data_IF_253341430002
#
_entry.id   IF_253341430002
#
_cell.length_a   1.000
_cell.length_b   1.000
_cell.length_c   1.000
_cell.angle_alpha   90.00
_cell.angle_beta   90.00
_cell.angle_gamma   90.00
#
_symmetry.space_group_name_H-M   'P 1'
#
loop_
_entity.id
_entity.type
_entity.pdbx_description
1 polymer ?
#
# COMPACT_ATOMS: atom_id res chain seq x y z
N UNK A 1 -17.66 -66.39 1.45
CA UNK A 1 -16.62 -67.34 1.39
C UNK A 1 -15.57 -66.54 1.73
N UNK A 2 -14.95 -65.85 2.54
CA UNK A 2 -13.68 -65.24 3.07
C UNK A 2 -12.37 -66.38 3.04
N UNK A 3 -11.14 -65.56 2.40
CA UNK A 3 -10.57 -66.27 2.75
C UNK A 3 -8.96 -65.31 3.28
N UNK A 4 -8.97 -65.49 4.45
CA UNK A 4 -7.65 -64.90 5.07
C UNK A 4 -6.35 -65.90 4.90
N UNK A 5 -5.55 -64.99 4.71
CA UNK A 5 -4.11 -65.27 4.51
C UNK A 5 -3.13 -64.08 5.30
N UNK A 6 -2.72 -64.90 6.74
CA UNK A 6 -2.01 -64.42 7.27
C UNK A 6 -0.79 -65.08 7.17
N UNK A 7 0.85 -64.13 6.65
CA UNK A 7 1.80 -63.98 6.78
C UNK A 7 2.42 -63.23 7.57
N UNK A 8 3.17 -63.55 8.51
CA UNK A 8 4.16 -63.28 9.76
C UNK A 8 5.44 -63.40 8.83
N UNK A 9 6.30 -61.98 8.54
CA UNK A 9 7.66 -62.35 8.92
C UNK A 9 8.20 -60.79 9.36
N UNK A 10 8.82 -61.43 10.41
CA UNK A 10 9.77 -60.57 11.14
C UNK A 10 10.87 -60.45 10.87
N UNK A 11 11.08 -59.07 10.33
CA UNK A 11 12.50 -58.58 10.15
C UNK A 11 12.62 -56.83 10.64
N UNK A 12 13.22 -57.33 12.07
CA UNK A 12 13.72 -56.20 12.51
C UNK A 12 14.64 -54.80 11.74
N UNK A 13 14.19 -54.33 10.79
CA UNK A 13 14.59 -52.90 10.01
C UNK A 13 13.70 -51.89 10.44
N UNK A 14 14.08 -51.34 11.40
CA UNK A 14 14.02 -49.67 12.07
C UNK A 14 14.13 -48.64 10.45
N UNK A 15 13.32 -49.11 9.87
CA UNK A 15 12.61 -47.55 8.75
C UNK A 15 12.44 -46.93 9.57
N UNK A 16 13.03 -45.72 9.30
CA UNK A 16 13.35 -44.55 9.64
C UNK A 16 11.74 -43.96 8.83
N UNK A 17 10.92 -43.93 9.38
CA UNK A 17 9.90 -42.82 8.41
C UNK A 17 10.75 -41.58 7.62
N UNK A 18 10.41 -41.51 6.27
CA UNK A 18 11.25 -40.51 5.10
C UNK A 18 10.65 -39.19 6.34
N UNK A 19 11.59 -38.54 7.20
CA UNK A 19 11.47 -37.30 7.53
C UNK A 19 10.42 -36.31 6.33
N UNK A 20 9.25 -36.43 6.49
CA UNK A 20 8.56 -35.63 5.61
C UNK A 20 8.71 -34.10 5.50
N UNK A 21 9.41 -33.83 4.45
CA UNK A 21 10.27 -32.68 4.01
C UNK A 21 8.90 -31.85 4.24
N UNK A 22 8.80 -31.06 4.84
CA UNK A 22 7.71 -29.58 5.11
C UNK A 22 7.56 -28.84 3.80
N UNK A 23 6.32 -29.15 3.52
CA UNK A 23 5.73 -28.67 2.17
C UNK A 23 6.08 -26.92 2.20
N UNK A 24 6.74 -25.94 1.28
CA UNK A 24 6.95 -24.64 1.23
C UNK A 24 5.34 -24.27 1.91
N UNK A 25 5.33 -23.50 2.70
CA UNK A 25 4.45 -22.84 3.03
C UNK A 25 4.52 -21.12 3.60
N UNK A 26 3.08 -20.48 3.14
CA UNK A 26 3.76 -18.79 3.00
C UNK A 26 2.47 -18.51 3.99
N UNK A 27 2.32 -18.20 4.62
CA UNK A 27 1.49 -17.17 5.75
C UNK A 27 1.63 -15.74 6.14
N UNK A 28 0.60 -14.80 5.24
CA UNK A 28 0.16 -13.56 5.64
C UNK A 28 -0.56 -13.03 7.02
N UNK A 29 0.06 -12.62 7.47
CA UNK A 29 -0.62 -10.83 8.86
C UNK A 29 -0.74 -9.86 7.97
N UNK A 30 -2.52 -10.11 8.03
CA UNK A 30 -2.62 -8.64 7.25
C UNK A 30 -2.90 -7.86 8.52
N UNK A 31 -2.91 -6.19 7.85
CA UNK A 31 -2.70 -5.14 8.33
C UNK A 31 -4.03 -5.45 9.33
N UNK A 32 -4.56 -4.50 10.45
CA UNK A 32 -6.00 -4.91 11.58
C UNK A 32 -7.14 -4.36 10.49
N UNK A 33 -6.57 -3.91 8.99
CA UNK A 33 -8.19 -3.38 8.44
C UNK A 33 -8.50 -4.68 7.52
N UNK A 34 -8.20 -5.50 7.55
CA UNK A 34 -7.74 -6.95 6.54
C UNK A 34 -8.04 -6.42 5.58
N UNK A 35 -8.59 -7.96 4.65
CA UNK A 35 -8.75 -8.03 3.20
C UNK A 35 -10.18 -7.37 3.00
N UNK A 36 -10.05 -6.83 1.71
CA UNK A 36 -11.38 -6.03 0.98
C UNK A 36 -11.56 -4.93 0.74
N UNK A 37 -9.96 -4.31 1.03
CA UNK A 37 -10.68 -2.85 1.11
C UNK A 37 -9.88 -1.72 -0.03
N UNK A 38 -10.29 -3.03 -1.42
CA UNK A 38 -9.77 -2.41 -2.72
C UNK A 38 -8.92 -1.88 -2.81
N UNK A 39 -7.92 -1.80 -2.05
CA UNK A 39 -6.18 -0.87 -1.98
C UNK A 39 -5.03 -1.87 -1.50
N UNK A 40 -4.41 -1.14 -0.40
CA UNK A 40 -3.88 -1.98 0.03
C UNK A 40 -3.30 -3.11 0.04
N UNK A 41 -4.13 -4.28 0.91
CA UNK A 41 -4.15 -5.71 1.33
C UNK A 41 -4.55 -6.34 0.04
N UNK A 42 -5.53 -5.52 -0.62
CA UNK A 42 -5.44 -6.40 -1.95
C UNK A 42 -4.55 -6.68 -2.98
N UNK A 43 -4.31 -5.68 -2.82
CA UNK A 43 -2.57 -5.73 -3.69
C UNK A 43 -1.56 -6.40 -3.32
N UNK A 44 -1.35 -6.46 -1.94
CA UNK A 44 -1.04 -8.18 -1.29
C UNK A 44 -1.24 -9.28 -1.56
N UNK A 45 -2.76 -9.51 -1.54
CA UNK A 45 -3.50 -10.64 -2.23
C UNK A 45 -2.99 -11.23 -3.81
N UNK A 46 -3.20 -10.14 -4.25
CA UNK A 46 -2.88 -10.39 -5.59
C UNK A 46 -1.46 -10.35 -6.22
N UNK A 47 -0.45 -11.01 -5.05
CA UNK A 47 0.98 -10.69 -5.68
C UNK A 47 1.07 -12.39 -5.24
N UNK A 48 0.14 -12.24 -4.09
CA UNK A 48 0.17 -14.17 -3.40
C UNK A 48 -0.58 -14.89 -4.49
N UNK A 49 -1.70 -14.47 -5.19
CA UNK A 49 -2.11 -15.22 -5.90
C UNK A 49 -1.34 -15.28 -7.30
N UNK A 50 -0.36 -14.06 -7.43
CA UNK A 50 0.29 -14.79 -8.47
C UNK A 50 1.21 -15.71 -8.55
N UNK A 51 2.28 -15.69 -7.22
CA UNK A 51 2.71 -16.51 -7.14
C UNK A 51 2.01 -17.78 -6.81
N UNK A 52 0.76 -18.40 -6.48
CA UNK A 52 0.06 -19.51 -6.32
C UNK A 52 -0.11 -19.70 -7.34
N UNK A 53 -0.42 -19.05 -8.38
CA UNK A 53 -0.28 -20.13 -10.54
C UNK A 53 0.75 -20.08 -10.32
N UNK A 54 1.90 -19.83 -9.88
CA UNK A 54 2.58 -20.15 -10.95
C UNK A 54 3.60 -21.47 -10.12
N UNK A 55 3.01 -21.58 -8.68
CA UNK A 55 3.85 -22.24 -7.88
C UNK A 55 2.68 -23.54 -7.52
N UNK A 56 2.18 -23.33 -6.87
CA UNK A 56 1.16 -24.00 -6.82
C UNK A 56 1.32 -23.72 -5.20
N UNK A 57 1.85 -23.40 -4.70
CA UNK A 57 2.34 -22.90 -3.64
C UNK A 57 0.61 -21.80 -2.33
N UNK A 58 0.15 -22.47 -1.88
CA UNK A 58 -1.06 -22.06 -1.13
C UNK A 58 -0.42 -21.13 0.05
N UNK A 59 -1.12 -19.98 0.00
CA UNK A 59 -0.87 -18.89 1.28
C UNK A 59 -1.78 -19.10 2.59
N UNK A 60 -1.56 -19.26 3.24
CA UNK A 60 -2.89 -18.78 4.41
C UNK A 60 -2.49 -17.57 4.73
N UNK A 61 -4.15 -17.36 5.08
CA UNK A 61 -4.22 -15.92 6.14
C UNK A 61 -4.81 -15.72 7.10
N UNK A 62 -3.94 -14.84 8.07
CA UNK A 62 -4.75 -14.29 8.97
C UNK A 62 -5.15 -12.82 9.30
N UNK A 63 -6.35 -12.54 9.68
CA UNK A 63 -6.61 -11.28 9.80
C UNK A 63 -6.83 -10.66 10.92
N UNK A 64 -6.28 -10.20 11.62
CA UNK A 64 -5.92 -9.71 13.57
C UNK A 64 -6.94 -8.26 13.42
N UNK A 65 -7.82 -8.73 14.51
CA UNK A 65 -8.70 -8.23 15.29
C UNK A 65 -8.13 -6.65 16.08
N UNK A 66 -7.08 -6.81 16.39
CA UNK A 66 -6.54 -5.46 17.04
C UNK A 66 -5.09 -6.05 17.03
N UNK A 67 -3.67 -5.35 17.41
CA UNK A 67 -2.43 -5.24 17.58
C UNK A 67 -2.51 -6.55 18.59
N UNK A 68 -2.92 -6.90 19.87
CA UNK A 68 -2.83 -7.89 20.91
C UNK A 68 -2.73 -9.17 20.27
N UNK A 69 -4.12 -9.34 19.11
CA UNK A 69 -4.00 -10.59 18.38
C UNK A 69 -2.88 -10.58 17.19
N UNK A 70 -3.18 -9.63 16.75
CA UNK A 70 -1.63 -9.62 15.80
C UNK A 70 -0.29 -10.18 16.65
N UNK A 71 -0.09 -9.73 17.58
CA UNK A 71 0.96 -10.18 18.26
C UNK A 71 1.26 -10.99 18.87
N UNK A 72 -0.29 -12.14 19.85
CA UNK A 72 -0.65 -13.61 19.83
C UNK A 72 0.13 -14.34 18.62
N UNK A 73 -0.80 -14.22 17.79
CA UNK A 73 -0.26 -15.08 16.22
C UNK A 73 0.97 -15.03 16.12
N UNK A 74 1.56 -14.03 16.03
CA UNK A 74 2.72 -13.90 15.61
C UNK A 74 3.71 -14.65 16.29
N UNK A 75 4.09 -14.59 17.85
CA UNK A 75 4.36 -15.43 18.48
C UNK A 75 4.38 -16.76 18.59
N UNK A 76 2.80 -17.17 18.00
CA UNK A 76 1.96 -18.87 17.92
C UNK A 76 2.79 -19.11 16.92
N UNK A 77 3.07 -18.00 15.86
CA UNK A 77 3.51 -18.73 14.41
C UNK A 77 5.04 -19.08 14.47
N UNK A 78 5.74 -18.35 14.98
CA UNK A 78 7.33 -17.96 15.21
C UNK A 78 7.59 -19.38 16.46
N UNK A 79 6.90 -20.17 17.44
CA UNK A 79 6.67 -20.85 18.09
C UNK A 79 6.81 -22.21 17.32
N UNK A 80 5.77 -22.44 16.49
CA UNK A 80 5.31 -23.58 15.91
C UNK A 80 6.17 -24.00 14.49
N UNK A 81 6.82 -22.45 14.23
CA UNK A 81 8.05 -22.47 12.95
C UNK A 81 8.90 -22.63 13.07
N UNK A 82 9.25 -22.44 14.39
CA UNK A 82 11.23 -22.47 15.14
C UNK A 82 11.84 -23.58 14.43
N UNK A 83 12.23 -24.80 13.75
CA UNK A 83 12.38 -25.97 13.11
C UNK A 83 12.03 -25.80 11.97
N UNK A 84 10.95 -25.55 10.94
CA UNK A 84 10.23 -25.51 10.39
C UNK A 84 11.32 -25.27 9.25
N UNK A 85 11.09 -25.86 7.83
CA UNK A 85 12.22 -25.34 6.93
C UNK A 85 10.69 -24.79 5.47
N UNK A 86 11.33 -23.93 5.08
CA UNK A 86 11.08 -23.05 3.89
C UNK A 86 9.87 -23.08 4.38
N UNK A 87 9.56 -22.00 5.24
CA UNK A 87 8.52 -21.53 6.02
C UNK A 87 8.40 -19.94 5.43
N UNK A 88 7.54 -18.95 5.21
CA UNK A 88 7.70 -17.16 5.08
C UNK A 88 6.32 -17.07 6.03
N UNK A 89 6.80 -15.78 6.77
CA UNK A 89 5.81 -15.36 7.24
C UNK A 89 5.96 -13.55 6.72
N UNK A 90 4.64 -12.76 6.20
CA UNK A 90 4.52 -12.00 6.09
C UNK A 90 3.70 -10.72 6.69
N UNK A 91 4.60 -9.68 7.54
CA UNK A 91 3.93 -8.83 8.34
C UNK A 91 3.34 -7.80 7.36
N UNK A 92 2.12 -7.69 7.28
CA UNK A 92 1.18 -6.97 5.96
C UNK A 92 1.09 -5.13 6.16
N UNK A 93 1.90 -4.91 7.48
CA UNK A 93 1.78 -3.51 8.01
C UNK A 93 3.24 -2.89 8.62
N UNK A 94 3.36 -1.69 8.32
CA UNK A 94 4.33 -0.83 9.02
C UNK A 94 4.03 -0.96 10.71
N UNK A 95 2.31 -1.01 11.10
CA UNK A 95 2.47 -1.06 12.58
C UNK A 95 2.57 -2.31 13.35
N UNK A 96 3.36 -3.28 12.02
CA UNK A 96 4.20 -4.15 13.14
C UNK A 96 5.22 -3.82 13.52
N UNK A 97 6.21 -3.23 13.33
CA UNK A 97 7.69 -2.99 13.62
C UNK A 97 8.23 -2.98 14.82
N UNK A 98 7.34 -2.44 15.53
CA UNK A 98 7.46 -2.28 17.07
C UNK A 98 7.26 -3.90 17.56
N UNK A 99 6.30 -4.29 17.23
CA UNK A 99 6.03 -6.08 17.56
C UNK A 99 7.09 -7.17 16.82
N UNK A 100 7.72 -6.72 15.77
CA UNK A 100 8.72 -7.58 15.03
C UNK A 100 10.02 -6.99 15.88
N UNK A 101 10.20 -6.23 16.19
CA UNK A 101 11.78 -5.66 16.82
C UNK A 101 11.71 -6.31 18.49
N UNK A 102 10.48 -6.37 19.19
CA UNK A 102 10.51 -6.81 20.65
C UNK A 102 10.50 -8.67 19.83
N UNK A 103 10.15 -9.01 19.60
CA UNK A 103 10.22 -10.43 19.51
C UNK A 103 11.39 -11.35 18.19
N UNK A 104 11.71 -11.42 18.76
CA UNK A 104 12.78 -11.83 18.54
C UNK A 104 12.91 -13.80 17.39
N UNK A 105 12.36 -13.79 15.97
CA UNK A 105 11.97 -14.69 15.26
C UNK A 105 12.60 -16.05 16.07
N UNK A 106 13.78 -16.01 16.09
CA UNK A 106 13.89 -17.97 16.20
C UNK A 106 13.97 -18.54 15.58
N UNK A 107 13.98 -18.45 14.33
CA UNK A 107 13.73 -19.53 13.30
C UNK A 107 15.27 -19.78 13.01
N UNK A 108 15.28 -21.30 13.35
CA UNK A 108 16.49 -22.28 12.63
C UNK A 108 16.19 -23.00 11.67
N UNK A 109 15.22 -23.02 11.09
CA UNK A 109 15.22 -23.81 9.79
C UNK A 109 15.79 -23.48 8.54
N UNK A 110 15.99 -23.94 7.36
CA UNK A 110 16.36 -23.41 6.44
C UNK A 110 15.95 -23.16 5.41
N UNK A 111 16.01 -21.90 4.80
CA UNK A 111 14.98 -21.42 4.34
C UNK A 111 13.57 -20.32 4.20
N UNK A 112 13.67 -20.50 6.07
CA UNK A 112 12.81 -19.89 6.77
C UNK A 112 12.36 -18.48 7.05
N UNK A 113 11.70 -17.84 7.08
CA UNK A 113 11.77 -16.03 7.06
C UNK A 113 10.74 -15.57 7.00
N UNK A 114 10.59 -14.34 7.85
CA UNK A 114 9.87 -13.05 8.06
C UNK A 114 10.00 -11.73 7.48
N UNK A 115 9.17 -11.76 5.96
CA UNK A 115 9.03 -10.51 5.72
C UNK A 115 8.28 -9.17 6.36
N UNK A 116 8.79 -8.04 6.41
CA UNK A 116 7.89 -6.94 7.40
C UNK A 116 7.73 -6.19 5.66
N UNK A 117 6.68 -5.48 5.37
CA UNK A 117 6.22 -4.79 4.17
C UNK A 117 5.94 -3.03 4.96
N UNK A 118 6.51 -2.36 4.33
CA UNK A 118 6.45 -0.87 4.66
C UNK A 118 7.13 -0.44 5.68
N UNK A 119 8.34 -1.15 5.59
CA UNK A 119 9.67 -0.74 6.90
C UNK A 119 10.71 -0.71 6.53
N UNK A 120 11.50 0.39 6.42
CA UNK A 120 12.97 0.66 6.16
C UNK A 120 14.11 0.20 7.32
N UNK A 121 13.40 -0.44 8.52
CA UNK A 121 13.69 -0.79 9.72
C UNK A 121 15.14 -1.74 9.52
N UNK A 122 16.18 -1.96 9.92
CA UNK A 122 16.56 -2.82 10.42
C UNK A 122 16.23 -3.70 11.76
N UNK A 123 15.73 -4.87 11.51
CA UNK A 123 15.70 -5.93 12.31
C UNK A 123 16.27 -7.01 12.62
N UNK A 124 17.01 -7.66 13.59
CA UNK A 124 17.36 -8.90 13.49
C UNK A 124 16.28 -10.38 13.52
N UNK A 125 16.71 -10.35 12.01
CA UNK A 125 16.11 -11.71 11.79
C UNK A 125 14.88 -11.82 11.09
N UNK A 126 14.47 -10.54 10.68
CA UNK A 126 13.26 -10.38 9.74
C UNK A 126 14.54 -8.91 8.70
N UNK A 127 13.38 -9.70 7.57
CA UNK A 127 13.94 -8.87 6.00
C UNK A 127 12.89 -7.84 5.98
N UNK A 128 13.19 -6.79 5.71
CA UNK A 128 12.34 -5.36 5.58
C UNK A 128 12.21 -4.63 3.85
N UNK A 129 10.72 -4.27 3.57
CA UNK A 129 10.53 -3.09 2.33
C UNK A 129 9.95 -2.36 2.93
N UNK A 130 10.30 -1.26 2.49
CA UNK A 130 9.75 0.02 2.31
C UNK A 130 9.14 0.57 1.04
N UNK A 131 7.65 1.01 0.43
CA UNK A 131 7.19 1.35 -0.74
C UNK A 131 7.58 2.95 -0.09
N UNK A 132 8.46 3.79 -1.16
CA UNK A 132 8.68 5.10 -1.03
C UNK A 132 7.55 5.62 -1.96
N UNK A 133 6.44 6.25 -1.10
CA UNK A 133 5.77 7.64 -2.01
C UNK A 133 5.95 8.53 -2.39
N UNK A 134 7.18 8.84 -1.82
CA UNK A 134 7.66 10.71 -1.92
C UNK A 134 7.75 10.40 -3.62
N UNK A 135 8.52 10.20 -4.26
CA UNK A 135 8.46 10.35 -6.06
C UNK A 135 7.09 10.49 -6.64
N UNK A 136 6.07 9.56 -6.18
CA UNK A 136 5.35 9.80 -6.92
C UNK A 136 4.03 10.29 -6.84
N UNK A 137 3.93 11.04 -5.58
CA UNK A 137 3.34 11.88 -4.80
C UNK A 137 3.81 13.24 -4.99
N UNK A 138 5.15 13.65 -5.18
CA UNK A 138 5.72 14.79 -5.47
C UNK A 138 5.22 14.88 -7.21
N UNK A 139 5.21 14.03 -8.26
CA UNK A 139 4.65 14.13 -8.96
C UNK A 139 3.17 14.42 -9.46
N UNK A 140 2.25 14.07 -8.50
CA UNK A 140 1.00 14.44 -7.84
C UNK A 140 0.99 15.61 -8.21
N UNK A 141 1.64 16.33 -6.63
CA UNK A 141 1.52 17.84 -6.27
C UNK A 141 1.47 18.42 -7.45
N UNK A 142 3.06 18.18 -8.64
CA UNK A 142 3.49 18.97 -10.13
C UNK A 142 1.90 19.07 -10.47
N UNK A 143 1.53 17.82 -10.82
CA UNK A 143 0.49 17.86 -11.63
C UNK A 143 -0.78 19.22 -11.09
N UNK A 144 -0.93 19.01 -9.65
CA UNK A 144 -1.92 19.44 -9.23
C UNK A 144 -1.85 20.66 -8.47
N UNK A 145 -0.38 21.22 -8.31
CA UNK A 145 -0.52 22.19 -7.56
C UNK A 145 -0.66 24.04 -7.93
N UNK A 146 -1.15 24.13 -9.32
CA UNK A 146 -2.04 25.22 -9.81
C UNK A 146 -3.61 25.57 -8.96
N UNK A 147 -3.73 25.05 -8.12
CA UNK A 147 -4.79 25.22 -7.39
C UNK A 147 -4.69 24.60 -5.66
N UNK A 148 -5.92 25.32 -4.73
CA UNK A 148 -5.19 24.69 -3.00
C UNK A 148 -5.49 23.60 -3.30
N UNK A 149 -5.12 22.59 -2.37
CA UNK A 149 -5.35 20.89 -2.43
C UNK A 149 -5.10 21.05 -0.70
N UNK A 150 -5.99 19.85 -0.35
CA UNK A 150 -6.81 19.17 0.60
C UNK A 150 -6.07 17.43 0.83
N UNK A 151 -5.40 17.60 2.15
CA UNK A 151 -4.94 15.77 1.99
C UNK A 151 -5.47 15.24 3.53
N UNK A 152 -6.26 14.54 3.11
CA UNK A 152 -6.60 13.73 4.31
C UNK A 152 -6.55 12.44 4.28
N UNK A 153 -5.65 12.24 5.48
CA UNK A 153 -4.95 10.85 5.86
C UNK A 153 -5.34 10.09 6.71
N UNK A 154 -5.11 8.88 7.02
CA UNK A 154 -5.24 8.03 8.18
C UNK A 154 -5.35 8.51 9.53
N UNK A 155 -3.97 8.50 9.09
CA UNK A 155 -3.42 8.89 10.76
C UNK A 155 -2.18 9.27 10.87
N UNK A 156 -1.67 10.54 11.70
CA UNK A 156 -0.34 10.37 12.02
C UNK A 156 0.93 9.45 12.15
N UNK A 157 2.12 9.43 11.98
CA UNK A 157 3.37 8.91 12.18
C UNK A 157 3.84 7.88 11.52
N UNK A 158 3.02 7.67 10.14
CA UNK A 158 2.93 6.15 9.69
C UNK A 158 4.13 6.50 8.65
N UNK A 159 5.22 5.68 8.45
CA UNK A 159 6.35 6.64 7.52
C UNK A 159 5.93 6.83 5.86
N UNK A 160 5.27 5.78 5.73
CA UNK A 160 4.27 5.48 4.13
C UNK A 160 3.45 6.85 3.78
N UNK A 161 3.10 7.20 5.00
CA UNK A 161 1.72 8.42 4.92
C UNK A 161 2.64 9.61 5.13
N UNK A 162 4.00 9.83 5.96
CA UNK A 162 4.44 11.28 5.89
C UNK A 162 5.57 11.77 4.60
N UNK A 163 6.01 10.45 4.16
CA UNK A 163 6.31 10.18 3.03
C UNK A 163 5.71 10.83 1.77
N UNK A 164 4.37 10.56 1.52
CA UNK A 164 3.96 10.85 0.88
C UNK A 164 3.23 12.32 0.64
N UNK A 165 2.88 12.74 1.94
CA UNK A 165 2.78 13.77 2.50
C UNK A 165 3.74 15.11 2.08
N UNK A 166 4.67 14.54 2.56
CA UNK A 166 6.24 15.47 2.09
C UNK A 166 6.36 15.53 0.36
N UNK A 167 6.57 14.43 -0.20
CA UNK A 167 6.40 14.93 -1.47
C UNK A 167 5.56 15.24 -2.52
N UNK A 168 3.83 15.42 -1.95
CA UNK A 168 3.25 16.31 -2.54
C UNK A 168 2.96 17.41 -1.97
N UNK A 169 3.48 17.93 -1.08
CA UNK A 169 3.93 19.06 -0.47
C UNK A 169 4.79 19.93 -1.36
N UNK A 170 6.16 19.17 -1.76
CA UNK A 170 7.45 19.82 -2.41
C UNK A 170 6.99 19.55 -3.32
N UNK A 171 6.48 18.55 -4.55
CA UNK A 171 5.97 18.59 -5.88
C UNK A 171 4.48 19.99 -6.11
N UNK A 172 3.78 20.44 -4.59
CA UNK A 172 2.87 21.19 -5.11
C UNK A 172 3.33 22.57 -4.96
N UNK A 173 4.25 22.72 -3.99
CA UNK A 173 5.15 23.91 -3.97
C UNK A 173 6.31 24.36 -5.47
N UNK A 174 6.65 23.31 -5.97
CA UNK A 174 7.91 23.16 -7.45
C UNK A 174 6.76 23.82 -8.29
N UNK A 175 7.63 24.31 -9.18
CA UNK A 175 7.03 25.05 -10.62
C UNK A 175 5.96 25.86 -10.26
N UNK A 176 5.42 26.70 -9.37
CA UNK A 176 4.27 27.72 -8.98
C UNK A 176 4.54 28.88 -9.49
N UNK A 177 4.00 29.82 -10.21
CA UNK A 177 3.81 30.71 -10.23
C UNK A 177 3.07 31.67 -8.92
N UNK A 178 2.41 30.98 -8.32
CA UNK A 178 1.29 31.47 -7.25
C UNK A 178 1.03 30.33 -6.50
N UNK A 179 1.66 30.81 -4.87
CA UNK A 179 1.32 29.93 -3.73
C UNK A 179 0.04 30.02 -3.69
N UNK A 180 -0.35 28.34 -3.52
CA UNK A 180 -1.53 27.77 -3.31
C UNK A 180 -1.93 26.93 -1.97
N UNK A 181 -2.47 26.76 -0.67
CA UNK A 181 -2.20 26.28 0.80
C UNK A 181 -2.70 24.65 0.47
N UNK A 182 -1.91 24.16 0.83
CA UNK A 182 -2.14 22.38 1.42
C UNK A 182 -2.40 22.49 2.78
N UNK A 183 -3.45 21.79 2.89
CA UNK A 183 -4.09 21.55 4.34
C UNK A 183 -4.09 20.47 4.34
N UNK A 184 -3.67 19.51 5.63
CA UNK A 184 -3.77 18.31 6.08
C UNK A 184 -4.45 18.06 7.01
N UNK A 185 -5.26 17.39 7.08
CA UNK A 185 -6.30 16.81 7.93
C UNK A 185 -5.81 14.86 8.56
N UNK A 186 -6.08 14.64 9.82
CA UNK A 186 -6.22 13.10 10.31
C UNK A 186 -7.06 12.76 10.17
N UNK A 187 -7.40 11.35 9.66
CA UNK A 187 -8.94 10.80 10.10
C UNK A 187 -9.20 10.33 11.56
N UNK A 188 -8.07 9.79 12.15
CA UNK A 188 -7.70 9.55 13.76
C UNK A 188 -6.54 9.26 14.24
N UNK A 189 -5.99 9.18 14.88
CA UNK A 189 -4.55 9.00 16.09
C UNK A 189 -3.76 7.67 15.56
N UNK A 190 -4.89 6.58 15.01
CA UNK A 190 -4.20 5.16 14.81
C UNK A 190 -4.58 4.28 13.67
N UNK A 191 -4.16 3.13 13.19
CA UNK A 191 -4.43 2.19 12.29
C UNK A 191 -5.73 2.10 12.02
N UNK A 192 -6.72 2.37 12.81
CA UNK A 192 -7.91 2.59 12.62
C UNK A 192 -8.35 3.38 11.63
N UNK A 193 -7.76 4.77 11.30
CA UNK A 193 -8.18 5.37 10.68
C UNK A 193 -8.15 4.97 9.14
N UNK A 194 -7.76 3.58 8.29
CA UNK A 194 -7.41 2.97 7.37
C UNK A 194 -8.72 2.35 7.38
N UNK A 195 -9.77 2.37 8.34
CA UNK A 195 -11.00 1.40 8.30
C UNK A 195 -12.43 1.99 8.70
N UNK A 196 -11.92 3.49 8.38
CA UNK A 196 -13.03 4.39 8.73
C UNK A 196 -14.43 4.97 7.80
N UNK A 197 -14.51 4.46 6.78
CA UNK A 197 -14.82 4.73 5.27
C UNK A 197 -16.05 5.76 5.46
N UNK A 198 -16.95 5.75 6.45
CA UNK A 198 -18.20 6.59 6.98
C UNK A 198 -17.52 7.91 7.36
N UNK A 199 -16.75 7.91 8.12
CA UNK A 199 -16.09 8.74 8.99
C UNK A 199 -15.18 10.14 7.80
N UNK A 200 -14.44 9.15 7.10
CA UNK A 200 -13.93 9.82 5.49
C UNK A 200 -14.87 10.29 4.81
N UNK A 201 -16.03 9.77 4.49
CA UNK A 201 -17.16 10.30 3.62
C UNK A 201 -17.76 11.46 4.81
N UNK A 202 -18.53 11.58 5.67
CA UNK A 202 -18.21 12.76 6.74
C UNK A 202 -17.48 14.05 6.60
N UNK A 203 -15.82 13.52 6.78
CA UNK A 203 -14.99 14.94 7.04
C UNK A 203 -14.99 15.19 5.52
N UNK A 204 -14.98 14.42 4.27
CA UNK A 204 -14.80 15.21 3.10
C UNK A 204 -16.16 16.24 2.87
N UNK A 205 -17.15 15.17 3.09
CA UNK A 205 -18.72 16.04 2.79
C UNK A 205 -18.45 17.56 3.64
N UNK A 206 -18.27 17.25 4.80
CA UNK A 206 -18.05 19.25 5.67
C UNK A 206 -17.33 19.97 4.77
N UNK A 207 -15.64 18.96 4.20
CA UNK A 207 -14.91 20.01 3.85
C UNK A 207 -15.42 20.62 2.80
N UNK A 208 -16.06 19.78 1.35
CA UNK A 208 -16.60 19.99 0.33
C UNK A 208 -17.89 21.46 0.78
N UNK A 209 -18.71 21.20 1.97
CA UNK A 209 -19.66 21.89 2.04
C UNK A 209 -18.98 23.52 2.27
N UNK A 210 -17.98 23.51 3.23
CA UNK A 210 -17.57 24.67 3.94
C UNK A 210 -16.19 25.11 3.22
N UNK A 211 -16.07 24.60 2.08
CA UNK A 211 -15.37 25.54 1.05
C UNK A 211 -16.17 26.64 -0.10
N UNK A 212 -17.42 25.54 -0.33
CA UNK A 212 -18.87 26.15 -1.29
C UNK A 212 -19.01 27.36 -0.57
N UNK A 213 -18.43 28.48 -1.46
CA UNK A 213 -19.09 30.12 -1.28
C UNK A 213 -20.26 30.48 -1.34
N UNK A 214 -21.17 30.90 -0.32
CA UNK A 214 -22.55 31.06 -0.64
C UNK A 214 -22.87 32.56 -1.52
N UNK A 215 -22.08 32.45 -2.61
CA UNK A 215 -22.15 33.66 -3.76
C UNK A 215 -22.94 32.57 -4.52
N UNK A 216 -24.19 33.55 -5.26
CA UNK A 216 -25.15 33.14 -5.89
C UNK A 216 -24.78 32.80 -7.41
N UNK A 217 -23.23 32.71 -7.87
CA UNK A 217 -23.13 31.77 -9.28
C UNK A 217 -22.44 30.58 -9.31
N UNK A 218 -21.85 29.96 -8.61
CA UNK A 218 -21.69 28.30 -8.47
C UNK A 218 -21.19 27.81 -7.27
N UNK A 219 -21.84 26.91 -6.62
CA UNK A 219 -20.96 25.88 -5.65
C UNK A 219 -19.92 25.08 -6.48
N UNK A 220 -18.93 25.63 -6.31
CA UNK A 220 -17.45 25.31 -7.03
C UNK A 220 -16.83 24.89 -5.88
N UNK A 221 -16.70 23.48 -5.74
CA UNK A 221 -15.22 22.81 -4.98
C UNK A 221 -14.41 22.73 -5.64
N UNK A 222 -12.95 23.77 -5.72
CA UNK A 222 -11.79 23.97 -6.28
C UNK A 222 -10.66 23.43 -5.26
N UNK A 223 -11.03 22.86 -4.42
CA UNK A 223 -9.61 22.01 -3.91
C UNK A 223 -9.50 20.67 -4.83
N UNK A 224 -8.09 20.48 -4.97
CA UNK A 224 -7.22 18.68 -5.55
C UNK A 224 -7.06 18.21 -3.99
N UNK A 225 -7.96 16.88 -3.96
CA UNK A 225 -8.17 16.22 -2.85
C UNK A 225 -6.47 14.91 -2.81
N UNK A 226 -5.88 14.77 -2.02
CA UNK A 226 -4.67 13.47 -1.57
C UNK A 226 -5.60 12.54 -0.47
N UNK A 227 -5.65 11.81 -0.90
CA UNK A 227 -6.87 10.62 0.00
C UNK A 227 -5.85 9.40 0.44
N UNK A 228 -4.73 9.64 1.38
CA UNK A 228 -4.08 9.15 1.79
C UNK A 228 -4.43 8.28 3.33
N UNK A 229 -5.58 7.20 2.54
CA UNK A 229 -6.80 6.62 3.49
C UNK A 229 -6.93 5.00 3.10
N UNK A 230 -6.12 4.34 2.53
CA UNK A 230 -6.01 2.72 2.59
C UNK A 230 -8.03 2.50 2.11
N UNK A 231 -8.36 1.49 2.98
CA UNK A 231 -10.25 1.56 2.69
C UNK A 231 -10.93 2.66 2.92
N UNK A 232 -10.60 3.51 3.94
CA UNK A 232 -11.19 4.52 4.48
C UNK A 232 -11.44 5.37 2.94
N UNK A 233 -10.81 5.61 1.93
CA UNK A 233 -10.69 6.07 0.56
C UNK A 233 -11.82 5.75 -0.09
N UNK A 234 -12.41 4.84 0.18
CA UNK A 234 -13.90 4.73 -0.62
C UNK A 234 -14.74 5.45 0.10
N UNK A 235 -15.16 5.81 1.29
CA UNK A 235 -16.09 6.79 1.67
C UNK A 235 -15.30 8.41 1.21
N UNK A 236 -14.26 8.63 1.19
CA UNK A 236 -13.81 10.08 0.08
C UNK A 236 -14.38 10.16 -0.97
N UNK A 237 -14.12 9.08 -1.43
CA UNK A 237 -14.33 8.58 -2.94
C UNK A 237 -15.85 8.99 -2.99
N UNK A 238 -17.00 8.55 -2.48
CA UNK A 238 -18.27 8.79 -2.43
C UNK A 238 -18.80 9.80 -1.85
N UNK A 239 -17.95 11.20 -1.14
CA UNK A 239 -18.27 11.86 -0.74
C UNK A 239 -17.91 12.89 -2.09
N UNK A 240 -17.04 12.90 -2.89
CA UNK A 240 -16.57 13.74 -3.31
C UNK A 240 -16.91 13.25 -5.35
N UNK A 241 -17.68 12.08 -5.51
CA UNK A 241 -18.78 11.38 -6.24
C UNK A 241 -20.40 12.15 -5.96
N UNK A 242 -20.31 12.28 -4.69
CA UNK A 242 -22.24 12.83 -4.63
C UNK A 242 -22.45 14.35 -4.68
N UNK A 243 -20.83 14.85 -5.11
CA UNK A 243 -21.16 16.54 -4.96
C UNK A 243 -19.87 16.64 -6.29
N UNK A 244 -20.09 16.13 -6.88
CA UNK A 244 -19.31 16.25 -8.38
C UNK A 244 -19.54 17.46 -9.22
N UNK A 245 -20.37 17.97 -9.04
CA UNK A 245 -21.24 19.32 -9.93
C UNK A 245 -19.96 20.49 -9.15
N UNK A 246 -19.28 20.16 -8.21
CA UNK A 246 -18.94 21.42 -7.57
C UNK A 246 -17.47 21.61 -7.80
N UNK A 247 -16.66 20.64 -8.89
CA UNK A 247 -15.47 20.36 -9.66
C UNK A 247 -14.40 20.61 -8.74
N UNK A 248 -14.77 19.78 -8.11
CA UNK A 248 -12.87 19.21 -7.01
C UNK A 248 -12.49 17.91 -7.64
N UNK A 249 -11.31 17.89 -7.80
CA UNK A 249 -9.90 16.99 -8.01
C UNK A 249 -9.62 15.85 -7.11
N UNK A 250 -9.66 14.38 -7.53
CA UNK A 250 -8.98 13.79 -6.29
C UNK A 250 -7.88 12.53 -6.80
N UNK A 251 -6.83 12.49 -6.46
CA UNK A 251 -5.94 11.44 -6.56
C UNK A 251 -6.73 10.10 -6.46
N UNK A 252 -6.17 8.87 -7.53
CA UNK A 252 -6.75 7.81 -6.70
C UNK A 252 -5.55 7.06 -6.32
N UNK A 253 -5.18 6.49 -5.21
CA UNK A 253 -4.27 5.83 -4.22
C UNK A 253 -4.27 4.57 -4.37
N UNK A 254 -3.43 3.64 -4.13
CA UNK A 254 -2.82 2.31 -3.95
C UNK A 254 -3.21 1.87 -5.29
N UNK A 255 -4.12 1.72 -6.01
CA UNK A 255 -4.64 1.05 -7.29
C UNK A 255 -4.79 2.14 -8.43
N UNK A 256 -5.31 1.64 -9.59
CA UNK A 256 -5.59 2.24 -10.71
C UNK A 256 -6.90 2.32 -9.87
N UNK A 257 -7.75 3.74 -9.92
CA UNK A 257 -8.83 3.95 -9.50
C UNK A 257 -9.50 4.72 -10.92
N UNK A 258 -8.94 4.17 -11.82
CA UNK A 258 -9.55 5.05 -13.32
C UNK A 258 -11.21 4.68 -13.92
N UNK A 259 -12.27 5.21 -14.02
CA UNK A 259 -13.28 5.21 -13.96
C UNK A 259 -14.26 4.97 -12.78
N UNK A 260 -13.99 4.82 -11.91
CA UNK A 260 -14.12 4.98 -10.72
C UNK A 260 -15.20 5.76 -10.17
N UNK A 261 -14.76 7.12 -10.28
CA UNK A 261 -15.01 8.60 -10.26
C UNK A 261 -14.86 9.55 -11.15
N UNK A 262 -15.46 10.63 -12.09
CA UNK A 262 -15.37 11.26 -12.88
C UNK A 262 -14.23 12.51 -12.53
N UNK A 263 -13.85 12.66 -10.64
CA UNK A 263 -13.20 13.48 -9.93
C UNK A 263 -11.61 12.94 -10.68
N UNK A 264 -11.15 11.54 -11.08
CA UNK A 264 -9.82 10.99 -10.57
C UNK A 264 -9.41 11.57 -12.10
N UNK A 265 -8.19 12.22 -12.20
CA UNK A 265 -7.36 12.14 -13.49
C UNK A 265 -6.71 11.30 -13.70
N UNK A 266 -5.84 10.68 -12.79
CA UNK A 266 -4.71 9.98 -12.61
C UNK A 266 -4.65 9.31 -10.78
N UNK A 267 -4.15 8.32 -10.65
CA UNK A 267 -3.91 7.62 -9.61
C UNK A 267 -2.48 7.26 -9.16
N UNK A 268 -2.04 7.68 -8.17
CA UNK A 268 -0.61 7.06 -7.34
C UNK A 268 -0.80 5.84 -7.16
N UNK A 269 -0.53 4.76 -7.95
CA UNK A 269 -0.34 3.02 -7.95
C UNK A 269 1.20 2.94 -7.21
N UNK A 270 0.37 1.74 -6.19
CA UNK A 270 1.85 1.37 -5.30
C UNK A 270 1.81 -0.48 -6.06
N UNK A 271 3.10 -0.96 -6.60
CA UNK A 271 2.99 -2.68 -6.88
C UNK A 271 3.64 -3.78 -5.93
N UNK A 272 2.95 -3.30 -4.51
CA UNK A 272 3.65 -4.21 -3.24
C UNK A 272 2.91 -5.53 -3.96
N UNK A 273 2.07 -5.81 -4.69
CA UNK A 273 1.70 -7.16 -5.77
C UNK A 273 3.00 -7.70 -6.51
N UNK A 274 3.80 -7.06 -7.01
CA UNK A 274 4.89 -7.60 -8.17
C UNK A 274 6.14 -7.26 -7.30
N UNK A 275 5.97 -6.79 -5.87
CA UNK A 275 7.15 -6.97 -5.12
C UNK A 275 7.38 -8.13 -4.04
N UNK A 276 6.16 -8.09 -3.65
CA UNK A 276 6.01 -9.61 -2.89
C UNK A 276 5.99 -10.77 -4.02
N UNK A 277 5.75 -10.57 -4.93
CA UNK A 277 5.93 -12.13 -6.42
C UNK A 277 7.21 -12.34 -6.10
N UNK A 278 8.04 -11.27 -6.48
CA UNK A 278 9.22 -11.13 -6.72
C UNK A 278 10.18 -11.97 -5.53
N UNK A 279 10.10 -11.66 -4.23
CA UNK A 279 10.34 -11.78 -3.06
C UNK A 279 10.28 -13.19 -2.55
N UNK A 280 9.21 -13.89 -2.95
CA UNK A 280 8.30 -15.36 -3.41
C UNK A 280 8.79 -15.98 -4.23
N UNK A 281 9.61 -15.11 -5.13
CA UNK A 281 9.97 -16.43 -6.02
C UNK A 281 11.44 -16.26 -6.16
N UNK A 282 12.02 -15.43 -5.58
CA UNK A 282 13.00 -14.89 -4.81
C UNK A 282 13.65 -16.41 -3.60
N UNK A 283 12.69 -16.56 -2.60
CA UNK A 283 12.52 -17.29 -1.75
C UNK A 283 12.32 -18.99 -2.07
N UNK A 284 11.77 -19.32 -3.22
CA UNK A 284 11.30 -20.19 -3.38
C UNK A 284 12.92 -21.46 -4.30
N UNK A 285 13.34 -19.92 -5.17
CA UNK A 285 15.17 -20.48 -5.39
C UNK A 285 15.68 -20.23 -4.89
N UNK A 286 15.47 -20.59 -3.55
CA UNK A 286 16.43 -20.59 -2.65
C UNK A 286 17.61 -19.22 -2.79
N UNK A 287 16.85 -18.01 -3.15
CA UNK A 287 18.18 -16.99 -3.17
C UNK A 287 17.98 -16.42 -1.73
N UNK A 288 19.26 -15.72 -1.13
CA UNK A 288 19.32 -14.62 -0.15
C UNK A 288 18.04 -13.19 -0.29
N UNK A 289 17.42 -12.92 0.60
CA UNK A 289 16.96 -11.57 0.30
C UNK A 289 17.91 -10.59 0.76
N UNK A 290 17.41 -9.07 0.17
CA UNK A 290 18.74 -8.35 1.03
C UNK A 290 17.47 -8.25 2.69
N UNK A 291 18.59 -7.89 3.50
CA UNK A 291 18.08 -7.76 5.27
C UNK A 291 17.10 -6.38 5.14
N UNK A 292 17.15 -5.33 3.95
CA UNK A 292 16.55 -3.80 4.24
C UNK A 292 16.56 -3.52 2.73
N UNK A 293 15.53 -3.03 2.46
CA UNK A 293 15.17 -2.40 1.35
C UNK A 293 14.17 -1.23 0.87
N UNK A 294 14.24 -0.26 0.93
CA UNK A 294 13.60 0.87 -0.14
C UNK A 294 13.39 0.76 -1.54
N UNK A 295 12.27 1.05 -2.13
CA UNK A 295 12.15 0.61 -3.53
C UNK A 295 10.49 1.82 -4.00
N UNK A 296 11.05 2.23 -4.87
CA UNK A 296 9.89 3.76 -4.80
C UNK A 296 9.76 4.29 -6.42
N UNK A 297 9.36 5.33 -6.60
CA UNK A 297 9.34 5.93 -8.28
C UNK A 297 10.79 5.13 -8.93
N UNK A 298 11.96 5.06 -9.04
CA UNK A 298 12.83 5.00 -9.83
C UNK A 298 12.99 3.38 -9.93
N UNK A 299 12.56 2.25 -8.89
CA UNK A 299 12.68 1.07 -8.37
C UNK A 299 11.23 0.70 -9.43
N UNK A 300 10.73 1.65 -9.96
CA UNK A 300 9.08 1.38 -10.59
C UNK A 300 8.11 0.46 -9.38
N UNK A 301 8.22 0.71 -8.25
CA UNK A 301 7.55 0.17 -6.73
C UNK A 301 6.18 1.28 -6.83
N UNK A 302 6.11 2.37 -7.52
CA UNK A 302 5.49 3.43 -7.91
C UNK A 302 5.20 4.17 -8.73
N UNK A 303 3.86 4.53 -9.49
CA UNK A 303 3.97 5.06 -10.77
C UNK A 303 2.43 6.13 -10.44
N UNK A 304 2.78 6.78 -12.00
CA UNK A 304 1.57 7.69 -12.07
C UNK A 304 0.75 6.84 -13.19
N UNK A 305 -0.33 6.08 -12.61
CA UNK A 305 -1.96 5.87 -13.89
C UNK A 305 -2.64 6.96 -14.07
N UNK A 306 -2.49 6.95 -15.21
CA UNK A 306 -3.86 8.80 -16.02
C UNK A 306 -4.78 7.60 -16.15
N UNK A 307 -5.92 8.20 -15.88
CA UNK A 307 -7.09 8.06 -16.69
C UNK A 307 -7.13 8.28 -17.98
N UNK A 308 -8.10 7.05 -18.89
CA UNK A 308 -8.14 7.41 -20.30
C UNK A 308 -8.97 8.81 -20.51
N UNK A 309 -8.52 9.24 -21.57
CA UNK A 309 -9.25 10.24 -22.17
C UNK A 309 -9.60 11.28 -21.48
N UNK A 310 -9.00 11.38 -20.15
CA UNK A 310 -10.03 12.56 -19.36
C UNK A 310 -9.67 13.88 -19.00
N UNK A 311 -10.72 14.47 -19.44
CA UNK A 311 -11.25 15.97 -19.69
C UNK A 311 -12.22 16.54 -18.52
N UNK A 312 -11.39 17.52 -18.17
CA UNK A 312 -12.57 17.98 -16.84
C UNK A 312 -12.64 19.78 -16.95
N UNK A 313 -13.60 19.58 -17.58
CA UNK A 313 -14.21 21.14 -18.46
C UNK A 313 -14.20 22.32 -17.30
N UNK A 314 -15.21 21.76 -16.02
CA UNK A 314 -15.84 22.86 -15.20
C UNK A 314 -14.03 23.77 -14.44
N UNK A 315 -13.55 23.18 -13.90
CA UNK A 315 -11.61 23.64 -13.53
C UNK A 315 -11.07 23.90 -15.06
N UNK A 316 -11.07 23.43 -16.32
CA UNK A 316 -10.50 24.14 -17.27
C UNK A 316 -11.13 25.77 -17.29
N UNK A 317 -12.42 25.29 -17.66
CA UNK A 317 -12.86 26.47 -17.84
C UNK A 317 -12.68 27.90 -16.83
N UNK A 318 -12.67 27.49 -15.02
CA UNK A 318 -12.29 28.10 -14.42
C UNK A 318 -10.95 29.09 -13.77
N UNK A 319 -10.37 28.15 -14.42
CA UNK A 319 -8.59 28.58 -14.18
C UNK A 319 -7.93 28.90 -15.41
N UNK A 320 -8.79 28.71 -16.95
CA UNK A 320 -8.37 29.12 -17.75
C UNK A 320 -6.96 28.02 -18.24
N UNK A 321 -7.30 26.66 -17.76
CA UNK A 321 -6.48 25.83 -18.08
C UNK A 321 -6.80 24.47 -18.72
N UNK A 322 -6.12 23.81 -19.33
CA UNK A 322 -5.95 22.33 -19.97
C UNK A 322 -5.76 21.46 -18.53
N UNK A 323 -7.08 20.43 -17.81
CA UNK A 323 -6.70 19.02 -17.47
C UNK A 323 -7.20 18.31 -18.21
N UNK A 324 -6.69 18.25 -18.73
CA UNK A 324 -6.64 16.54 -19.70
C UNK A 324 -5.23 15.66 -19.42
N UNK A 325 -5.76 14.91 -19.63
CA UNK A 325 -4.69 13.05 -19.70
C UNK A 325 -3.22 13.56 -20.45
N UNK A 326 -3.59 14.05 -21.90
CA UNK A 326 -2.29 14.56 -22.41
C UNK A 326 -1.28 15.70 -21.68
N UNK A 327 -1.67 16.44 -21.22
CA UNK A 327 -1.07 17.67 -20.27
C UNK A 327 -0.79 16.72 -19.27
N UNK A 328 -1.57 16.29 -18.48
CA UNK A 328 -0.66 15.29 -17.26
C UNK A 328 0.17 14.49 -17.56
N UNK A 329 0.22 13.44 -18.67
CA UNK A 329 1.30 12.97 -19.25
C UNK A 329 2.74 13.45 -19.77
N UNK A 330 2.63 14.42 -20.21
CA UNK A 330 3.73 15.29 -20.55
C UNK A 330 4.27 16.12 -19.37
N UNK A 331 3.40 16.74 -18.91
CA UNK A 331 4.26 16.59 -17.16
C UNK A 331 4.94 15.95 -16.46
N UNK A 332 4.10 14.71 -16.49
CA UNK A 332 4.89 13.76 -15.26
C UNK A 332 5.93 13.36 -15.95
N UNK A 333 6.37 13.09 -17.36
CA UNK A 333 7.05 12.68 -17.89
C UNK A 333 8.36 14.01 -17.73
N UNK A 334 8.42 15.33 -18.34
CA UNK A 334 8.47 16.16 -17.83
C UNK A 334 9.15 16.13 -16.59
N UNK A 335 8.84 15.89 -15.39
CA UNK A 335 9.32 16.08 -13.92
C UNK A 335 9.75 14.79 -13.38
N UNK A 336 9.42 13.67 -13.69
CA UNK A 336 10.25 12.37 -13.53
C UNK A 336 11.13 12.51 -13.26
N UNK A 337 12.46 12.97 -13.66
CA UNK A 337 13.78 12.31 -13.46
C UNK A 337 14.04 13.62 -12.10
N UNK A 338 13.43 14.60 -12.19
CA UNK A 338 13.34 15.85 -10.90
C UNK A 338 12.51 14.55 -9.53
N UNK A 339 11.56 14.27 -9.81
CA UNK A 339 10.85 13.46 -8.38
C UNK A 339 11.92 12.39 -8.02
N UNK A 340 12.46 11.38 -9.10
CA UNK A 340 13.31 10.31 -9.05
C UNK A 340 14.43 10.81 -7.89
N UNK A 341 14.79 12.11 -8.42
CA UNK A 341 16.38 12.82 -7.82
C UNK A 341 15.96 13.34 -6.13
N UNK A 342 14.72 14.17 -5.74
CA UNK A 342 13.93 14.43 -4.69
C UNK A 342 14.08 13.50 -4.05
N UNK A 343 13.34 12.42 -4.27
CA UNK A 343 13.03 10.81 -3.36
C UNK A 343 14.02 10.48 -3.03
N UNK A 344 15.61 10.34 -3.78
CA UNK A 344 16.60 9.59 -3.44
C UNK A 344 17.70 10.88 -2.41
N UNK A 345 17.03 11.89 -2.57
CA UNK A 345 17.85 13.02 -1.61
C UNK A 345 17.16 13.36 -0.18
N UNK A 346 15.97 13.10 -0.46
CA UNK A 346 15.27 12.81 1.04
C UNK A 346 15.41 11.84 1.54
N UNK A 347 15.26 10.49 1.26
CA UNK A 347 15.89 9.12 1.44
C UNK A 347 17.13 8.93 2.46
N UNK A 348 18.57 9.63 2.04
CA UNK A 348 19.71 9.97 2.55
C UNK A 348 19.74 10.58 3.62
N UNK A 349 18.82 11.97 4.10
CA UNK A 349 18.46 12.96 5.11
C UNK A 349 17.74 12.22 6.11
N UNK A 350 16.98 11.04 6.44
CA UNK A 350 16.67 10.14 7.22
C UNK A 350 17.18 9.06 8.01
#
# INVERSE_FOLDING_TARGET
MVLALTACHDDDEQSQAPMERSRPSVTLLTSINGVGDNGYNDCILNGLFKFYEQTGVVAQLHSPTNMADAEHFYREWLASNANADSVVLILGSSAYEQMARQVPTGLKGKGSRVLLLESSATIDGVNTVAIDRYGACYLAGVLLGSSPSYILAAAPGFPEIERAIAGYKDGHAAHQTTEHPVAVDYLANGEEGFAMPDSAYHVMKQRIISQTSDTLSSLVYVETVLPLLGGSGTGAMKAMSDYEINGGLMVGMDTDRSGQSPCIPFSVVIHIDNILFDYLTEWRNGKPWATTQTKGLEEQATEIKFTPNYVFSTLAELYNKDYSTTLFTQKAEQYREEAIAKEKSTRQSQ
#
